data_IF_910074845106
#
_entry.id   IF_910074845106
#
_cell.length_a   1.000
_cell.length_b   1.000
_cell.length_c   1.000
_cell.angle_alpha   90.00
_cell.angle_beta   90.00
_cell.angle_gamma   90.00
#
_symmetry.space_group_name_H-M   'P 1'
#
loop_
_entity.id
_entity.type
_entity.pdbx_description
1 polymer ?
#
# COMPACT_ATOMS: atom_id res chain seq x y z
N UNK A 1 -11.65 -10.05 3.17
CA UNK A 1 -10.46 -8.69 3.83
C UNK A 1 -11.34 -7.66 3.03
N UNK A 2 -11.79 -6.49 3.26
CA UNK A 2 -12.30 -5.16 3.26
C UNK A 2 -10.74 -4.57 2.88
N UNK A 3 -10.95 -3.84 1.22
CA UNK A 3 -9.96 -2.94 0.89
C UNK A 3 -9.68 -1.69 1.52
N UNK A 4 -10.38 -1.24 2.53
CA UNK A 4 -9.81 -0.74 3.40
C UNK A 4 -8.81 -1.33 4.38
N UNK A 5 -8.68 -2.51 5.14
CA UNK A 5 -8.30 -3.05 5.54
C UNK A 5 -6.83 -3.36 5.35
N UNK A 6 -6.55 -4.05 4.03
CA UNK A 6 -5.41 -4.33 2.82
C UNK A 6 -4.87 -2.75 2.93
N UNK A 7 -5.24 -1.45 2.66
CA UNK A 7 -4.62 -0.17 2.92
C UNK A 7 -4.38 0.23 4.32
N UNK A 8 -5.18 0.47 5.37
CA UNK A 8 -4.22 -0.02 6.86
C UNK A 8 -3.60 -0.92 6.74
N UNK A 9 -3.04 -2.16 6.57
CA UNK A 9 -1.78 -3.27 7.07
C UNK A 9 -0.76 -2.19 5.91
N UNK A 10 -1.07 -1.86 5.33
CA UNK A 10 0.25 -1.52 4.45
C UNK A 10 0.98 -0.29 4.80
N UNK A 11 -0.11 0.90 5.15
CA UNK A 11 0.41 2.06 5.98
C UNK A 11 1.03 1.71 7.07
N UNK A 12 0.49 1.01 7.82
CA UNK A 12 1.41 0.25 9.42
C UNK A 12 2.57 -0.36 9.04
N UNK A 13 2.65 -1.33 7.72
CA UNK A 13 3.97 -1.84 7.42
C UNK A 13 4.71 -0.69 6.68
N UNK A 14 4.44 0.68 6.25
CA UNK A 14 5.07 1.69 5.65
C UNK A 14 5.80 2.18 7.03
N UNK A 15 5.12 2.97 7.73
CA UNK A 15 5.15 3.74 8.94
C UNK A 15 6.20 2.70 9.68
N UNK A 16 6.58 1.36 9.55
CA UNK A 16 7.09 0.97 10.62
C UNK A 16 8.78 -0.22 9.65
N UNK A 17 8.57 0.26 8.06
CA UNK A 17 9.68 0.18 7.68
C UNK A 17 10.97 0.11 7.89
N UNK A 18 11.04 0.90 8.45
CA UNK A 18 12.23 1.49 9.67
C UNK A 18 13.02 0.71 10.65
N UNK A 19 12.10 0.30 11.39
CA UNK A 19 12.13 -0.97 12.51
C UNK A 19 12.22 -2.13 12.05
N UNK A 20 11.37 -2.77 11.14
CA UNK A 20 11.20 -4.13 10.40
C UNK A 20 12.71 -4.15 9.77
N UNK A 21 13.55 -3.08 9.28
CA UNK A 21 14.84 -2.93 8.59
C UNK A 21 15.80 -3.32 9.33
N UNK A 22 15.60 -3.15 10.18
CA UNK A 22 16.93 -2.53 11.58
C UNK A 22 16.41 -3.86 12.20
N UNK A 23 15.43 -4.47 12.74
CA UNK A 23 15.52 -5.76 13.58
C UNK A 23 15.83 -6.85 12.58
N UNK A 24 16.28 -7.04 11.70
CA UNK A 24 16.62 -7.72 10.12
C UNK A 24 18.12 -8.13 10.26
N UNK A 25 19.03 -6.82 10.98
CA UNK A 25 20.33 -6.58 10.55
C UNK A 25 20.99 -6.79 11.61
N UNK A 26 20.58 -7.15 12.69
CA UNK A 26 20.87 -7.53 13.90
C UNK A 26 21.44 -9.23 14.10
N UNK A 27 22.67 -8.85 13.98
CA UNK A 27 23.43 -8.34 15.42
C UNK A 27 24.44 -6.98 14.43
N UNK A 28 24.45 -6.95 13.59
CA UNK A 28 25.47 -6.11 12.96
C UNK A 28 25.03 -4.91 12.23
N UNK A 29 24.78 -4.03 13.13
CA UNK A 29 24.14 -2.48 12.38
C UNK A 29 24.84 -1.37 11.53
N UNK A 30 25.91 -1.58 11.72
CA UNK A 30 26.89 -0.56 11.07
C UNK A 30 26.62 -0.24 9.51
N UNK A 31 25.70 -1.05 8.86
CA UNK A 31 25.62 -1.11 7.84
C UNK A 31 24.45 -0.53 7.63
N UNK A 32 24.73 1.20 6.92
CA UNK A 32 23.81 2.07 6.25
C UNK A 32 22.32 1.23 4.77
N UNK A 33 22.86 -0.20 4.82
CA UNK A 33 22.30 -1.08 4.16
C UNK A 33 20.44 -1.15 4.51
N UNK A 34 20.44 -1.43 5.78
CA UNK A 34 19.06 -1.50 6.32
C UNK A 34 18.70 -0.20 5.87
N UNK A 35 18.95 1.14 6.16
CA UNK A 35 18.30 2.30 5.31
C UNK A 35 17.76 2.25 4.29
N UNK A 36 18.62 1.93 2.99
CA UNK A 36 18.03 1.59 1.66
C UNK A 36 17.06 0.82 1.34
N UNK A 37 17.05 -0.81 2.48
CA UNK A 37 16.22 -1.56 2.61
C UNK A 37 14.71 -0.51 3.04
N UNK A 38 14.93 0.14 4.17
CA UNK A 38 13.59 0.74 4.54
C UNK A 38 13.16 1.25 3.39
N UNK A 39 13.78 2.91 2.71
CA UNK A 39 13.40 3.00 1.83
C UNK A 39 12.88 2.50 0.53
N UNK A 40 13.29 1.42 0.41
CA UNK A 40 12.83 0.65 -0.99
C UNK A 40 11.39 0.14 -0.44
N UNK A 41 11.36 -0.61 1.01
CA UNK A 41 9.82 -0.77 1.25
C UNK A 41 9.07 0.21 1.19
N UNK A 42 9.47 1.58 1.91
CA UNK A 42 8.11 2.40 2.09
C UNK A 42 8.18 2.77 0.15
N UNK A 43 9.12 3.19 -0.09
CA UNK A 43 8.45 3.18 -1.65
C UNK A 43 7.97 2.56 -2.79
N UNK A 44 7.91 1.14 -2.31
CA UNK A 44 6.86 0.06 -3.21
C UNK A 44 5.93 -0.37 -2.32
N UNK A 45 5.63 0.25 -0.68
CA UNK A 45 4.39 0.49 -0.71
C UNK A 45 3.43 1.75 -0.77
N UNK A 46 4.37 2.62 -1.07
CA UNK A 46 3.58 4.12 -1.66
C UNK A 46 2.62 3.52 -3.08
N UNK A 47 3.45 3.12 -4.02
CA UNK A 47 2.96 2.29 -4.92
C UNK A 47 2.16 1.53 -4.68
N UNK A 48 2.00 0.90 -4.08
CA UNK A 48 1.01 -0.33 -3.76
C UNK A 48 -0.35 0.37 -3.71
N UNK A 49 0.03 1.44 -2.46
CA UNK A 49 -1.71 2.20 -2.23
C UNK A 49 -2.07 2.56 -3.30
N UNK A 50 -1.48 3.54 -3.82
CA UNK A 50 -1.57 3.98 -5.16
C UNK A 50 -2.54 3.47 -6.02
N UNK A 51 -1.99 2.51 -6.56
CA UNK A 51 -2.56 0.99 -7.40
C UNK A 51 -3.89 0.71 -6.62
N UNK A 52 -3.74 0.36 -5.45
CA UNK A 52 -4.73 -0.49 -4.70
C UNK A 52 -6.15 1.11 -5.22
N UNK A 53 -6.12 2.36 -4.34
CA UNK A 53 -6.91 3.35 -4.34
C UNK A 53 -7.53 3.58 -5.56
N UNK A 54 -6.65 3.26 -6.98
CA UNK A 54 -6.77 3.48 -8.07
C UNK A 54 -8.10 2.47 -8.75
N UNK A 55 -7.55 1.22 -8.41
CA UNK A 55 -8.63 -0.04 -8.38
C UNK A 55 -9.97 0.15 -7.90
N UNK A 56 -10.32 0.49 -6.96
CA UNK A 56 -11.03 0.38 -6.13
C UNK A 56 -12.14 1.85 -6.51
N UNK A 57 -11.66 3.05 -6.99
CA UNK A 57 -11.82 4.00 -7.74
C UNK A 57 -12.82 3.59 -9.36
N UNK A 58 -11.86 2.93 -9.96
CA UNK A 58 -12.29 2.17 -10.95
C UNK A 58 -13.16 1.24 -10.89
N UNK A 59 -13.27 0.21 -10.01
CA UNK A 59 -14.75 -0.04 -9.61
C UNK A 59 -15.85 0.68 -9.46
N UNK A 60 -15.62 1.77 -8.60
CA UNK A 60 -16.92 2.66 -8.48
C UNK A 60 -17.59 3.71 -9.41
N UNK A 61 -16.51 3.76 -10.63
CA UNK A 61 -16.83 4.32 -11.75
C UNK A 61 -17.67 3.46 -12.16
N UNK A 62 -17.11 2.47 -12.41
CA UNK A 62 -18.22 1.34 -13.52
C UNK A 62 -19.69 0.57 -12.73
N UNK A 63 -19.38 0.76 -11.80
CA UNK A 63 -20.89 0.69 -10.78
C UNK A 63 -21.94 1.69 -11.22
N UNK A 64 -21.26 2.72 -10.95
CA UNK A 64 -22.16 4.11 -10.95
C UNK A 64 -22.82 4.02 -12.92
N UNK A 65 -22.04 3.75 -13.89
CA UNK A 65 -22.30 3.91 -15.20
C UNK A 65 -23.53 2.63 -15.39
N UNK A 66 -23.21 1.73 -14.91
CA UNK A 66 -24.09 0.51 -14.47
C UNK A 66 -25.43 1.01 -14.43
N UNK A 67 -25.85 1.91 -13.10
CA UNK A 67 -26.49 2.26 -12.76
C UNK A 67 -27.58 2.85 -13.55
N UNK A 68 -26.56 4.27 -14.32
CA UNK A 68 -27.39 5.06 -15.12
C UNK A 68 -27.94 4.47 -16.11
N UNK A 69 -27.06 3.68 -16.62
CA UNK A 69 -27.40 2.82 -18.29
C UNK A 69 -29.05 2.27 -17.72
N UNK A 70 -29.30 1.52 -16.49
CA UNK A 70 -30.29 0.61 -16.00
C UNK A 70 -31.38 1.77 -15.62
N UNK A 71 -31.14 2.88 -15.27
CA UNK A 71 -32.46 4.34 -14.86
C UNK A 71 -32.67 4.59 -16.26
N UNK A 72 -32.02 4.79 -17.52
CA UNK A 72 -32.13 5.51 -18.65
C UNK A 72 -33.39 4.49 -19.75
N UNK A 73 -33.32 3.36 -19.39
CA UNK A 73 -34.03 2.41 -19.92
C UNK A 73 -35.30 1.99 -19.64
#
# INVERSE_FOLDING_TARGET
>A
MDNIDILNRLVSIKNNAYGLAYDRVQPFPESDYFKIRASGLEYGIDLLIVEIQNAILAERLLNTDEYHQKAVC
#
